data_IF_203436739343
#
_entry.id   IF_203436739343
#
_cell.length_a   1.000
_cell.length_b   1.000
_cell.length_c   1.000
_cell.angle_alpha   90.00
_cell.angle_beta   90.00
_cell.angle_gamma   90.00
#
_symmetry.space_group_name_H-M   'P 1'
#
loop_
_entity.id
_entity.type
_entity.pdbx_description
1 polymer ?
#
# COMPACT_ATOMS: atom_id res chain seq x y z
N UNK A 1 -1.68 17.93 8.87
CA UNK A 1 -0.55 17.00 8.32
C UNK A 1 -0.96 16.48 6.94
N UNK A 2 -1.96 15.21 7.48
CA UNK A 2 -2.38 14.33 7.11
C UNK A 2 -3.61 14.27 5.89
N UNK A 3 -3.93 15.78 5.05
CA UNK A 3 -4.83 15.96 4.44
C UNK A 3 -3.69 15.77 3.15
N UNK A 4 -2.53 15.93 3.23
CA UNK A 4 -1.27 15.78 2.13
C UNK A 4 -0.91 14.52 1.70
N UNK A 5 -1.51 13.55 1.41
CA UNK A 5 -0.94 11.93 1.67
C UNK A 5 -1.83 11.02 1.09
N UNK A 6 -3.08 11.77 1.03
CA UNK A 6 -4.50 10.76 0.45
C UNK A 6 -4.21 10.45 -1.05
N UNK A 7 -4.28 9.51 -1.55
CA UNK A 7 -4.99 8.43 -0.82
C UNK A 7 -4.23 7.30 0.23
N UNK A 8 -4.75 6.78 0.98
CA UNK A 8 -3.87 6.16 1.79
C UNK A 8 -4.36 4.66 1.91
N UNK A 9 -3.96 3.32 1.90
CA UNK A 9 -4.28 2.42 2.08
C UNK A 9 -3.85 1.39 3.89
N UNK A 10 -4.78 0.79 4.45
CA UNK A 10 -4.03 -0.09 5.28
C UNK A 10 -3.91 -1.65 5.13
N UNK A 11 -3.24 -2.44 5.35
CA UNK A 11 -3.32 -3.91 5.87
C UNK A 11 -3.38 -4.92 6.40
N UNK A 12 -4.53 -5.59 6.72
CA UNK A 12 -4.64 -5.93 8.18
C UNK A 12 -4.19 -7.78 7.81
N UNK A 13 -3.24 -8.69 9.12
CA UNK A 13 -3.41 -8.17 10.18
C UNK A 13 -1.77 -7.62 10.44
N UNK A 14 -0.78 -7.06 9.21
CA UNK A 14 0.13 -6.55 9.63
C UNK A 14 0.10 -5.21 10.03
N UNK A 15 -0.81 -4.14 9.88
CA UNK A 15 -1.02 -2.83 9.95
C UNK A 15 0.22 -2.23 9.13
N UNK A 16 0.13 -2.32 7.79
CA UNK A 16 1.38 -1.86 6.72
C UNK A 16 0.21 -1.23 6.42
N UNK A 17 0.84 0.19 6.57
CA UNK A 17 0.26 1.45 5.75
C UNK A 17 0.54 1.88 4.31
N UNK A 18 0.03 2.20 3.04
CA UNK A 18 0.59 2.27 1.84
C UNK A 18 -0.25 3.75 1.51
N UNK A 19 0.71 4.45 0.51
CA UNK A 19 0.05 5.89 -0.13
C UNK A 19 0.17 4.87 -1.93
N UNK A 20 -0.88 5.01 -2.57
CA UNK A 20 -0.91 4.89 -3.80
C UNK A 20 -1.01 6.14 -4.47
N UNK A 21 -1.08 6.44 -6.47
CA UNK A 21 -1.03 7.11 -7.49
C UNK A 21 -2.25 7.11 -7.92
N UNK A 22 -1.98 5.61 -8.72
CA UNK A 22 -3.13 4.85 -9.01
C UNK A 22 -3.57 3.83 -9.16
N UNK A 23 -3.61 2.67 -10.00
CA UNK A 23 -4.34 1.43 -10.42
C UNK A 23 -2.81 0.59 -10.17
N UNK A 24 -2.33 0.81 -10.78
CA UNK A 24 -1.19 0.06 -11.00
C UNK A 24 -0.41 -0.03 -9.73
N UNK A 25 -0.25 1.01 -9.01
CA UNK A 25 0.11 0.72 -7.47
C UNK A 25 -0.68 0.07 -6.34
N UNK A 26 -2.29 -0.15 -6.84
CA UNK A 26 -2.86 -1.24 -5.90
C UNK A 26 -2.92 -2.80 -6.45
N UNK A 27 -2.45 -2.69 -7.70
CA UNK A 27 -2.35 -4.04 -8.44
C UNK A 27 -1.06 -4.87 -7.74
N UNK A 28 0.22 -4.03 -7.65
CA UNK A 28 1.58 -4.35 -6.95
C UNK A 28 0.96 -4.74 -5.49
N UNK A 29 0.52 -4.06 -4.83
CA UNK A 29 0.15 -4.12 -3.44
C UNK A 29 -0.63 -5.48 -3.16
N UNK A 30 -1.55 -6.18 -4.00
CA UNK A 30 -2.29 -6.84 -4.03
C UNK A 30 -1.21 -8.38 -4.29
N UNK A 31 -0.48 -7.97 -5.74
CA UNK A 31 0.42 -9.21 -6.16
C UNK A 31 1.20 -9.53 -5.14
N UNK A 32 1.82 -8.36 -4.44
CA UNK A 32 3.86 -8.43 -3.83
C UNK A 32 3.12 -8.84 -2.37
N UNK A 33 2.06 -8.21 -1.88
CA UNK A 33 1.58 -7.77 -0.61
C UNK A 33 1.10 -9.11 -0.44
N UNK A 34 -0.35 -9.20 -1.12
CA UNK A 34 -1.84 -9.98 -0.21
C UNK A 34 -1.15 -11.44 -0.84
N UNK A 35 -0.43 -11.91 -1.85
CA UNK A 35 -0.55 -13.07 -3.04
C UNK A 35 0.70 -13.47 -2.28
N UNK A 36 1.76 -12.92 -2.40
CA UNK A 36 3.50 -13.24 -2.41
C UNK A 36 3.80 -12.69 -0.84
N UNK A 37 2.91 -12.19 -0.11
CA UNK A 37 3.68 -11.76 1.33
C UNK A 37 5.03 -10.90 1.32
N UNK A 38 5.32 -10.43 0.59
CA UNK A 38 6.27 -9.02 -0.01
C UNK A 38 5.83 -7.63 0.06
N UNK A 39 5.88 -7.13 1.44
CA UNK A 39 5.65 -5.62 1.50
C UNK A 39 6.35 -4.79 0.49
N UNK A 40 5.68 -3.83 -0.45
CA UNK A 40 6.06 -3.23 -1.23
C UNK A 40 6.51 -1.82 -0.82
N UNK A 41 7.80 -1.68 -0.19
CA UNK A 41 8.32 -0.74 0.29
C UNK A 41 8.34 0.55 -0.34
N UNK A 42 8.18 0.68 -1.56
CA UNK A 42 7.96 2.01 -2.37
C UNK A 42 6.99 2.64 -1.78
N UNK A 43 5.89 1.85 -1.50
CA UNK A 43 4.83 3.00 -1.51
C UNK A 43 4.35 2.86 0.14
N UNK A 44 4.97 2.23 1.04
CA UNK A 44 5.13 2.13 2.35
C UNK A 44 5.21 3.65 3.17
N UNK A 45 4.29 3.88 4.36
CA UNK A 45 4.32 5.02 4.73
C UNK A 45 5.09 4.29 6.09
#
# INVERSE_FOLDING_TARGET
DRCSEGPVVVVYPEAVWYTYVDHEDIDEIIDEHLLNGRVVERLKI
#
